data_IF_186485775281
#
_entry.id   IF_186485775281
#
_cell.length_a   1.000
_cell.length_b   1.000
_cell.length_c   1.000
_cell.angle_alpha   90.00
_cell.angle_beta   90.00
_cell.angle_gamma   90.00
#
_symmetry.space_group_name_H-M   'P 1'
#
loop_
_entity.id
_entity.type
_entity.pdbx_description
1 polymer ?
#
# COMPACT_ATOMS: atom_id res chain seq x y z
N UNK A 1 -13.79 42.05 -21.83
CA UNK A 1 -13.31 40.90 -21.25
C UNK A 1 -12.67 40.20 -20.37
N UNK A 2 -13.58 40.00 -18.95
CA UNK A 2 -12.91 40.10 -17.58
C UNK A 2 -12.02 38.33 -17.65
N UNK A 3 -10.87 38.11 -17.40
CA UNK A 3 -9.94 37.43 -17.37
C UNK A 3 -9.89 37.23 -15.62
N UNK A 4 -10.79 35.72 -15.45
CA UNK A 4 -10.19 35.63 -13.55
C UNK A 4 -8.94 35.05 -13.90
N UNK A 5 -8.32 35.45 -12.60
CA UNK A 5 -7.11 34.73 -12.52
C UNK A 5 -7.12 33.75 -11.65
N UNK A 6 -6.64 32.63 -11.97
CA UNK A 6 -6.68 31.01 -11.13
C UNK A 6 -5.83 31.26 -9.69
N UNK A 7 -6.65 31.61 -8.91
CA UNK A 7 -5.55 31.37 -7.57
C UNK A 7 -4.87 30.16 -7.26
N UNK A 8 -3.23 29.90 -7.50
CA UNK A 8 -2.65 28.26 -7.51
C UNK A 8 -2.68 28.36 -5.73
N UNK A 9 -3.10 27.52 -5.12
CA UNK A 9 -3.25 26.83 -4.11
C UNK A 9 -2.25 26.40 -3.56
N UNK A 10 -1.45 27.37 -2.94
CA UNK A 10 -0.16 26.74 -2.40
C UNK A 10 -0.61 25.89 -0.62
N UNK A 11 -0.31 24.83 -1.56
CA UNK A 11 0.36 24.01 -0.60
C UNK A 11 1.39 24.15 0.82
N UNK A 12 1.37 23.57 2.02
CA UNK A 12 2.02 23.96 2.95
C UNK A 12 2.96 22.98 2.76
N UNK A 13 4.59 22.99 2.98
CA UNK A 13 5.37 22.23 2.60
C UNK A 13 4.98 21.34 4.32
N UNK A 14 4.95 20.21 4.40
CA UNK A 14 5.67 19.44 5.74
C UNK A 14 6.82 19.48 6.21
N UNK A 15 7.16 20.52 6.95
CA UNK A 15 8.37 20.44 7.80
C UNK A 15 8.43 19.53 8.76
N UNK A 16 9.19 19.27 8.74
CA UNK A 16 9.94 18.77 10.35
C UNK A 16 9.50 17.41 11.35
N UNK A 17 10.38 16.30 11.46
CA UNK A 17 10.96 15.98 12.54
C UNK A 17 11.86 14.98 12.68
N UNK A 18 12.78 14.44 11.67
CA UNK A 18 13.50 13.27 10.99
C UNK A 18 14.88 13.39 12.64
N UNK A 19 14.37 13.12 14.02
CA UNK A 19 15.27 12.66 14.83
C UNK A 19 14.24 11.42 15.55
N UNK A 20 15.23 10.31 15.70
CA UNK A 20 15.78 9.41 16.06
C UNK A 20 16.13 8.05 15.13
N UNK A 21 18.07 7.76 15.19
CA UNK A 21 18.11 7.35 15.93
C UNK A 21 18.61 5.98 16.13
N UNK A 22 19.66 5.60 14.94
CA UNK A 22 20.14 4.25 14.84
C UNK A 22 20.41 3.87 15.85
N UNK A 23 19.88 2.74 16.37
CA UNK A 23 19.67 1.83 17.58
C UNK A 23 20.43 0.61 16.80
N UNK A 24 21.77 -0.15 16.19
CA UNK A 24 21.96 -1.60 16.20
C UNK A 24 21.68 -2.56 17.11
N UNK A 25 21.29 -3.70 17.14
CA UNK A 25 21.31 -4.49 17.57
C UNK A 25 22.11 -5.30 17.83
N UNK A 26 22.30 -5.38 19.26
CA UNK A 26 23.64 -6.03 19.66
C UNK A 26 23.25 -6.62 21.14
N UNK A 27 23.18 -7.94 21.42
CA UNK A 27 23.34 -8.45 22.81
C UNK A 27 22.02 -9.06 22.92
N UNK A 28 21.82 -10.46 22.70
CA UNK A 28 21.05 -11.73 23.57
C UNK A 28 21.81 -11.50 24.35
N UNK A 29 20.82 -11.38 25.75
CA UNK A 29 21.11 -11.65 27.32
C UNK A 29 19.86 -11.97 27.55
N UNK A 30 19.31 -13.51 28.42
CA UNK A 30 18.31 -13.30 29.23
C UNK A 30 17.53 -12.93 30.48
N UNK A 31 16.94 -12.46 30.84
CA UNK A 31 16.30 -12.54 32.37
C UNK A 31 14.34 -11.81 32.20
N UNK A 32 14.25 -12.61 32.74
CA UNK A 32 13.00 -12.36 33.18
C UNK A 32 12.40 -10.90 33.99
N UNK A 33 11.23 -10.61 33.13
CA UNK A 33 10.64 -9.32 33.42
C UNK A 33 9.05 -9.66 33.65
N UNK A 34 8.67 -9.75 34.95
CA UNK A 34 7.65 -9.62 35.14
C UNK A 34 6.84 -8.00 34.39
N UNK A 35 5.44 -7.89 34.16
CA UNK A 35 4.22 -7.02 34.40
C UNK A 35 4.53 -6.09 33.46
N UNK A 36 4.10 -6.18 31.84
CA UNK A 36 3.63 -4.93 31.37
C UNK A 36 2.31 -5.44 30.69
N UNK A 37 1.25 -4.96 31.68
CA UNK A 37 -0.23 -4.61 31.47
C UNK A 37 -0.29 -4.00 30.39
N UNK A 38 -1.21 -4.59 29.33
CA UNK A 38 -1.70 -4.01 28.17
C UNK A 38 -2.02 -2.63 28.17
N UNK A 39 -1.31 -1.88 28.10
CA UNK A 39 -0.99 -0.42 28.02
C UNK A 39 -2.13 -0.21 26.69
N UNK A 40 -3.19 0.73 26.85
CA UNK A 40 -4.03 1.20 25.61
C UNK A 40 -2.85 1.62 24.48
N UNK A 41 -3.10 0.44 23.57
CA UNK A 41 -3.38 0.53 22.41
C UNK A 41 -4.34 1.77 21.65
N UNK A 42 -3.22 3.03 21.31
CA UNK A 42 -3.82 3.95 20.38
C UNK A 42 -4.52 3.45 20.00
N UNK A 43 -6.29 3.95 20.28
CA UNK A 43 -7.29 3.57 19.19
C UNK A 43 -6.71 3.62 17.47
N UNK A 44 -7.09 2.67 16.69
CA UNK A 44 -6.44 2.89 15.58
C UNK A 44 -7.06 4.50 15.00
N UNK A 45 -5.65 4.63 14.49
CA UNK A 45 -6.09 6.21 13.98
C UNK A 45 -7.22 5.76 12.36
N UNK A 46 -8.15 6.63 12.19
CA UNK A 46 -8.78 6.30 11.38
C UNK A 46 -8.30 6.77 10.00
N UNK A 47 -8.19 5.22 9.27
CA UNK A 47 -7.66 5.14 8.54
C UNK A 47 -8.06 5.54 7.02
N UNK A 48 -8.21 6.69 6.72
CA UNK A 48 -8.50 7.35 5.68
C UNK A 48 -8.01 6.94 4.28
N UNK A 49 -8.94 6.44 3.22
CA UNK A 49 -8.95 5.96 1.92
C UNK A 49 -8.20 7.24 1.04
N UNK A 50 -6.89 6.83 0.39
CA UNK A 50 -6.50 7.47 -0.47
C UNK A 50 -6.10 6.88 -1.71
N UNK A 51 -6.59 7.46 -2.87
CA UNK A 51 -6.29 6.84 -4.18
C UNK A 51 -4.44 7.08 -4.23
N UNK A 52 -3.76 5.86 -4.61
CA UNK A 52 -2.81 5.76 -4.55
C UNK A 52 -2.30 4.89 -6.07
N UNK A 53 -0.86 5.04 -6.36
CA UNK A 53 -0.66 4.86 -7.59
C UNK A 53 0.59 3.71 -7.25
N UNK A 54 0.80 2.08 -7.62
CA UNK A 54 1.64 1.57 -7.01
C UNK A 54 2.40 1.09 -8.08
N UNK A 55 3.58 1.13 -7.96
CA UNK A 55 4.44 0.84 -9.14
C UNK A 55 5.51 -0.39 -9.24
N UNK A 56 4.99 -1.77 -9.95
CA UNK A 56 5.73 -2.74 -9.44
C UNK A 56 6.24 -3.30 -10.61
N UNK A 57 7.29 -4.41 -10.33
CA UNK A 57 7.73 -4.99 -11.39
C UNK A 57 7.41 -6.94 -11.12
N UNK A 58 7.44 -7.15 -11.94
CA UNK A 58 7.40 -9.07 -11.93
C UNK A 58 8.03 -9.86 -12.56
N UNK A 59 7.64 -11.27 -12.09
CA UNK A 59 8.35 -12.42 -13.24
C UNK A 59 6.80 -12.95 -13.70
N UNK A 60 6.85 -13.18 -15.10
CA UNK A 60 5.24 -13.81 -15.32
C UNK A 60 4.86 -15.12 -15.14
N UNK A 61 6.55 -15.90 -14.95
CA UNK A 61 6.78 -17.53 -15.06
C UNK A 61 5.67 -17.77 -14.21
N UNK A 62 5.43 -18.85 -14.33
CA UNK A 62 4.06 -19.64 -13.54
C UNK A 62 2.67 -18.66 -13.57
N UNK A 63 2.14 -17.50 -14.11
CA UNK A 63 1.61 -16.56 -13.64
C UNK A 63 0.43 -16.67 -15.21
N UNK A 64 -0.46 -16.20 -14.91
CA UNK A 64 -1.76 -16.34 -16.08
C UNK A 64 -1.76 -14.83 -16.34
N UNK A 65 -0.90 -14.06 -16.48
CA UNK A 65 -0.80 -12.44 -16.85
C UNK A 65 -0.86 -11.84 -15.37
N UNK A 66 -1.53 -10.48 -15.93
CA UNK A 66 -2.11 -9.16 -14.99
C UNK A 66 -2.93 -9.43 -14.17
N UNK A 67 -3.76 -9.87 -14.96
CA UNK A 67 -5.58 -9.61 -14.53
C UNK A 67 -5.78 -10.80 -13.76
N UNK A 68 -6.74 -10.43 -12.82
CA UNK A 68 -7.67 -11.17 -12.33
C UNK A 68 -8.35 -11.92 -12.99
N UNK A 69 -8.21 -13.49 -13.03
CA UNK A 69 -9.51 -14.35 -13.39
C UNK A 69 -9.47 -15.59 -13.01
N UNK A 70 -10.61 -16.40 -12.87
CA UNK A 70 -11.40 -17.41 -11.51
C UNK A 70 -10.48 -18.50 -12.15
N UNK A 71 -10.05 -19.24 -10.84
CA UNK A 71 -9.37 -20.62 -10.87
C UNK A 71 -7.81 -20.85 -11.49
N UNK A 72 -7.15 -19.42 -11.45
CA UNK A 72 -5.72 -19.18 -11.85
C UNK A 72 -4.64 -18.19 -10.97
N UNK A 73 -3.75 -18.75 -10.65
CA UNK A 73 -2.97 -17.23 -10.25
C UNK A 73 -2.53 -16.40 -10.97
N UNK A 74 -2.93 -15.05 -10.65
CA UNK A 74 -2.53 -14.15 -11.24
C UNK A 74 -1.55 -12.76 -10.76
N UNK A 75 -1.11 -11.80 -11.27
CA UNK A 75 -0.23 -10.80 -10.53
C UNK A 75 -1.65 -9.90 -9.90
N UNK A 76 -2.06 -9.63 -10.21
CA UNK A 76 -3.57 -8.86 -9.48
C UNK A 76 -4.06 -9.86 -8.05
N UNK A 77 -4.01 -11.00 -8.06
CA UNK A 77 -4.32 -11.43 -7.00
C UNK A 77 -3.29 -11.17 -5.60
N UNK A 78 -2.03 -11.10 -6.37
CA UNK A 78 -0.78 -11.40 -5.12
C UNK A 78 -0.69 -9.79 -4.87
N UNK A 79 -0.77 -8.86 -5.75
CA UNK A 79 -0.42 -7.91 -5.40
C UNK A 79 -1.86 -7.23 -4.28
N UNK A 80 -2.98 -7.55 -4.39
CA UNK A 80 -4.12 -7.69 -3.66
C UNK A 80 -4.00 -8.18 -1.98
N UNK A 81 -3.37 -9.20 -2.53
CA UNK A 81 -3.03 -10.06 -1.11
C UNK A 81 -2.38 -9.28 -0.62
N UNK A 82 -0.89 -8.95 -1.08
CA UNK A 82 0.08 -8.23 -0.50
C UNK A 82 -0.54 -6.75 0.31
N UNK A 83 -1.53 -5.95 -0.54
CA UNK A 83 -2.06 -4.73 0.06
C UNK A 83 -2.64 -5.00 1.18
N UNK A 84 -3.66 -6.16 1.17
CA UNK A 84 -4.47 -6.71 2.45
C UNK A 84 -3.85 -7.35 3.38
N UNK A 85 -2.44 -8.16 3.39
CA UNK A 85 -1.85 -8.94 4.45
C UNK A 85 -0.60 -7.10 4.95
N UNK A 86 -0.79 -6.39 4.27
CA UNK A 86 -0.10 -5.07 4.92
C UNK A 86 -0.88 -4.46 5.73
N UNK A 87 -2.20 -4.45 5.85
CA UNK A 87 -3.54 -3.97 6.69
C UNK A 87 -3.90 -2.48 5.61
N UNK A 88 -3.32 -2.17 4.99
CA UNK A 88 -4.05 -0.96 4.00
C UNK A 88 -5.30 -1.41 3.33
N UNK A 89 -6.01 -2.25 3.17
CA UNK A 89 -7.29 -2.87 2.89
C UNK A 89 -8.38 -3.44 3.71
N UNK A 90 -9.45 -2.89 3.95
CA UNK A 90 -10.57 -3.74 4.81
C UNK A 90 -11.16 -4.87 4.35
N UNK A 91 -11.31 -5.97 4.92
CA UNK A 91 -11.90 -7.23 4.79
C UNK A 91 -12.71 -7.56 3.48
N UNK A 92 -13.97 -6.28 3.85
CA UNK A 92 -15.36 -5.94 3.19
C UNK A 92 -15.06 -5.31 1.64
N UNK A 93 -13.58 -5.13 1.35
CA UNK A 93 -13.69 -4.51 0.30
C UNK A 93 -12.37 -5.21 -0.88
N UNK A 94 -12.09 -6.24 0.13
CA UNK A 94 -11.45 -7.21 -0.78
C UNK A 94 -11.58 -8.39 -2.13
N UNK A 95 -13.18 -8.38 -1.66
CA UNK A 95 -13.97 -8.82 -2.68
C UNK A 95 -14.13 -8.25 -4.46
N UNK A 96 -14.77 -6.92 -4.03
CA UNK A 96 -14.82 -6.07 -4.89
C UNK A 96 -14.41 -4.90 -5.23
N UNK A 97 -13.45 -5.16 -6.14
CA UNK A 97 -12.44 -4.50 -7.17
C UNK A 97 -12.49 -2.68 -7.31
N UNK A 98 -14.19 -2.96 -7.68
CA UNK A 98 -15.11 -1.40 -7.73
C UNK A 98 -15.08 -0.32 -6.68
N UNK A 99 -15.42 -1.35 -5.15
CA UNK A 99 -15.07 -0.60 -4.19
C UNK A 99 -13.83 0.40 -3.64
N UNK A 100 -12.42 0.00 -4.66
CA UNK A 100 -11.24 0.35 -4.31
C UNK A 100 -10.79 0.92 -5.62
N UNK A 101 -11.66 1.00 -6.82
CA UNK A 101 -11.61 1.92 -7.73
C UNK A 101 -9.87 1.68 -8.31
N UNK A 102 -9.93 -0.06 -8.35
CA UNK A 102 -8.77 -0.31 -9.51
C UNK A 102 -8.56 0.11 -10.82
N UNK A 103 -7.56 0.22 -11.08
CA UNK A 103 -7.21 0.16 -12.31
C UNK A 103 -5.74 -0.43 -12.78
N UNK A 104 -5.66 -0.56 -14.11
CA UNK A 104 -4.34 -1.21 -14.51
C UNK A 104 -3.89 -0.02 -15.41
N UNK A 105 -2.23 0.15 -16.03
CA UNK A 105 -2.15 0.77 -17.17
C UNK A 105 -1.61 0.22 -18.40
N UNK A 106 -1.73 -1.40 -17.95
CA UNK A 106 -1.45 -2.36 -19.37
C UNK A 106 -2.38 -3.62 -19.08
N UNK A 107 -2.50 -4.61 -19.83
CA UNK A 107 -2.99 -5.78 -19.50
C UNK A 107 -1.82 -6.64 -20.28
N UNK A 108 -1.37 -7.81 -19.74
CA UNK A 108 -0.51 -8.81 -20.19
C UNK A 108 -0.97 -10.10 -20.05
N UNK A 109 -0.34 -10.65 -20.80
CA UNK A 109 -0.87 -12.40 -21.43
C UNK A 109 0.10 -13.48 -20.47
N UNK A 110 -0.20 -14.61 -20.55
CA UNK A 110 0.60 -15.50 -19.89
C UNK A 110 2.04 -15.36 -19.94
N UNK A 111 2.79 -15.66 -18.92
CA UNK A 111 4.03 -16.02 -19.14
C UNK A 111 4.69 -14.79 -19.27
N UNK A 112 3.89 -13.12 -19.33
CA UNK A 112 4.89 -12.19 -19.58
C UNK A 112 5.22 -11.12 -18.62
N UNK A 113 6.63 -10.78 -18.96
CA UNK A 113 7.20 -10.41 -17.58
C UNK A 113 7.09 -8.84 -17.71
N UNK A 114 7.11 -7.84 -16.73
CA UNK A 114 7.02 -6.58 -16.61
C UNK A 114 8.25 -6.15 -15.56
N UNK A 115 9.10 -5.06 -16.00
CA UNK A 115 9.70 -4.28 -15.15
C UNK A 115 9.03 -3.24 -14.53
N UNK A 116 7.85 -2.54 -15.19
CA UNK A 116 7.26 -1.46 -14.45
C UNK A 116 5.99 -1.80 -14.98
N UNK A 117 5.07 -1.38 -14.15
CA UNK A 117 3.83 -1.68 -14.33
C UNK A 117 3.07 -1.12 -13.03
N UNK A 118 1.85 0.18 -13.71
CA UNK A 118 1.27 0.88 -12.32
C UNK A 118 -0.28 0.43 -12.35
N UNK A 119 -0.42 0.03 -11.32
CA UNK A 119 -1.70 -0.06 -10.54
C UNK A 119 -2.34 0.81 -9.42
N UNK A 120 -3.41 0.92 -10.38
CA UNK A 120 -4.21 2.64 -8.93
C UNK A 120 -4.81 1.25 -8.13
N UNK A 121 -5.03 2.07 -7.19
CA UNK A 121 -6.06 1.24 -5.67
C UNK A 121 -6.30 2.57 -4.71
N UNK A 122 -7.38 2.44 -4.41
CA UNK A 122 -7.88 3.21 -3.35
C UNK A 122 -7.63 2.74 -1.87
N UNK A 123 -6.39 2.84 -1.41
CA UNK A 123 -5.83 2.31 0.10
C UNK A 123 -6.04 3.07 1.06
N UNK A 124 -5.96 2.23 2.31
CA UNK A 124 -6.16 3.36 3.42
C UNK A 124 -4.40 3.23 3.77
N UNK A 125 -4.09 5.10 3.91
CA UNK A 125 -2.73 5.07 4.20
C UNK A 125 -2.38 5.15 5.31
N UNK A 126 -1.58 4.22 5.33
CA UNK A 126 -0.64 3.28 6.65
C UNK A 126 0.47 2.76 6.45
N UNK A 127 0.57 2.95 4.92
CA UNK A 127 1.55 2.47 4.38
C UNK A 127 2.50 2.71 3.77
N UNK A 128 2.98 4.56 4.28
CA UNK A 128 4.31 4.71 3.26
C UNK A 128 4.79 4.96 4.57
N UNK A 129 5.73 4.28 4.87
CA UNK A 129 7.16 3.83 5.78
C UNK A 129 8.27 3.83 4.44
N UNK A 130 8.75 5.11 4.46
CA UNK A 130 9.86 5.10 3.88
C UNK A 130 11.42 4.07 4.48
#
# INVERSE_FOLDING_TARGET
>A
MMLTRLAAVRRPALRGCFRRGLAAISGVDGGSVSGRRWADAPAPAKLVKRKVAIVSGYMGTGYHGLQLNENVETIEDEIRRAIFQAGAMRESNFEDLGKIDWARSSRTDKGVHASCIVVRAAAAAAMVEE
#
